data_IF_470367966535
#
_entry.id   IF_470367966535
#
_cell.length_a   1.000
_cell.length_b   1.000
_cell.length_c   1.000
_cell.angle_alpha   90.00
_cell.angle_beta   90.00
_cell.angle_gamma   90.00
#
_symmetry.space_group_name_H-M   'P 1'
#
loop_
_entity.id
_entity.type
_entity.pdbx_description
1 polymer ?
#
# COMPACT_ATOMS: atom_id res chain seq x y z
N UNK A 1 18.34 7.39 41.09
CA UNK A 1 18.64 7.97 39.71
C UNK A 1 18.36 7.16 38.25
N UNK A 2 17.09 7.91 38.07
CA UNK A 2 16.23 7.21 37.02
C UNK A 2 17.29 6.98 35.40
N UNK A 3 17.15 5.71 35.21
CA UNK A 3 17.88 5.05 34.02
C UNK A 3 17.42 6.30 32.59
N UNK A 4 18.09 7.06 32.39
CA UNK A 4 18.28 8.27 31.32
C UNK A 4 17.45 6.79 29.80
N UNK A 5 16.25 7.34 29.49
CA UNK A 5 15.72 6.55 28.59
C UNK A 5 16.44 6.79 27.18
N UNK A 6 17.36 5.61 26.75
CA UNK A 6 17.90 6.05 25.46
C UNK A 6 17.14 5.61 24.40
N UNK A 7 16.91 6.75 23.70
CA UNK A 7 15.84 7.12 22.40
C UNK A 7 16.71 6.36 21.65
N UNK A 8 16.16 6.18 20.09
CA UNK A 8 16.99 5.40 19.14
C UNK A 8 15.75 6.07 18.19
N UNK A 9 16.70 6.46 17.15
CA UNK A 9 16.26 7.36 15.96
C UNK A 9 16.02 7.10 14.68
N UNK A 10 15.43 6.67 14.03
CA UNK A 10 15.74 6.23 12.27
C UNK A 10 16.12 7.58 11.44
N UNK A 11 17.57 7.51 11.23
CA UNK A 11 18.51 8.58 10.35
C UNK A 11 18.56 7.62 9.05
N UNK A 12 17.99 8.46 7.82
CA UNK A 12 18.38 7.64 6.35
C UNK A 12 18.61 6.38 6.54
N UNK A 13 19.26 5.49 6.41
CA UNK A 13 19.50 4.34 6.30
C UNK A 13 19.58 3.79 7.84
N UNK A 14 20.03 4.45 8.37
CA UNK A 14 20.86 3.76 10.16
C UNK A 14 19.48 4.20 11.21
N UNK A 15 20.05 3.53 12.40
CA UNK A 15 19.25 3.99 13.87
C UNK A 15 20.30 4.68 14.33
N UNK A 16 20.15 5.94 14.61
CA UNK A 16 21.03 6.68 16.04
C UNK A 16 20.47 6.06 17.21
N UNK A 17 21.44 5.30 18.06
CA UNK A 17 21.17 5.02 19.25
C UNK A 17 21.76 5.85 20.28
N UNK A 18 21.14 5.32 21.70
CA UNK A 18 22.04 6.58 22.93
C UNK A 18 21.57 7.80 23.18
N UNK A 19 20.78 8.28 22.10
CA UNK A 19 19.96 9.35 22.50
C UNK A 19 19.33 9.87 23.99
N UNK A 20 19.82 10.97 24.31
CA UNK A 20 19.24 11.71 25.81
C UNK A 20 18.81 12.93 25.05
N UNK A 21 17.30 13.11 25.09
CA UNK A 21 16.94 14.63 24.82
C UNK A 21 17.38 15.42 26.07
N UNK A 22 17.22 17.00 26.64
CA UNK A 22 17.00 17.62 27.69
C UNK A 22 16.05 17.48 27.67
N UNK A 23 15.82 17.19 29.48
CA UNK A 23 14.45 17.07 29.96
C UNK A 23 13.93 18.65 30.48
N UNK A 24 12.59 18.96 30.49
CA UNK A 24 12.00 17.49 30.54
C UNK A 24 11.48 17.37 28.70
N UNK A 25 10.86 16.06 28.47
CA UNK A 25 10.26 15.56 27.35
C UNK A 25 8.75 14.26 27.66
N UNK A 26 9.14 14.27 26.47
CA UNK A 26 7.63 12.90 25.95
C UNK A 26 7.85 12.52 25.08
N UNK A 27 7.67 11.19 24.65
CA UNK A 27 7.61 9.96 23.67
C UNK A 27 6.42 9.81 22.88
N UNK A 28 6.36 10.64 21.95
CA UNK A 28 4.98 9.82 21.10
C UNK A 28 5.82 8.60 19.93
N UNK A 29 5.14 7.74 20.22
CA UNK A 29 4.72 6.74 19.52
C UNK A 29 3.54 6.07 18.54
N UNK A 30 3.74 6.10 17.40
CA UNK A 30 2.51 5.08 16.58
C UNK A 30 2.34 3.48 17.08
N UNK A 31 1.01 3.56 17.85
CA UNK A 31 0.15 2.50 17.62
C UNK A 31 0.40 1.43 16.58
N UNK A 32 1.50 0.54 16.63
CA UNK A 32 1.14 -0.21 15.08
C UNK A 32 0.13 -0.90 15.05
N UNK A 33 -0.91 -1.53 14.34
CA UNK A 33 -1.96 -2.21 14.09
C UNK A 33 -0.94 -3.93 14.40
N UNK A 34 -1.64 -4.83 14.77
CA UNK A 34 -1.57 -6.19 14.73
C UNK A 34 -1.21 -6.62 13.05
N UNK A 35 -0.79 -7.48 12.69
CA UNK A 35 -0.24 -7.95 11.11
C UNK A 35 -0.84 -9.50 11.67
N UNK A 36 -1.88 -9.56 11.17
CA UNK A 36 -2.40 -11.02 11.42
C UNK A 36 -3.18 -11.85 10.08
N UNK A 37 -2.63 -12.75 9.20
CA UNK A 37 -2.68 -13.30 7.69
C UNK A 37 -1.79 -13.17 6.79
N UNK A 38 -2.30 -14.10 6.23
CA UNK A 38 -1.23 -14.22 4.65
C UNK A 38 -1.66 -12.79 4.05
N UNK A 39 -0.84 -11.95 3.06
CA UNK A 39 -1.13 -10.71 2.42
C UNK A 39 -2.43 -11.21 1.50
N UNK A 40 -1.99 -11.96 0.70
CA UNK A 40 -3.15 -12.37 -0.50
C UNK A 40 -4.13 -12.65 0.27
N UNK A 41 -4.48 -13.60 1.40
CA UNK A 41 -5.86 -14.07 1.80
C UNK A 41 -6.39 -13.16 2.00
N UNK A 42 -5.65 -11.84 2.69
CA UNK A 42 -6.48 -10.75 2.90
C UNK A 42 -6.86 -10.21 2.01
N UNK A 43 -6.34 -9.71 1.14
CA UNK A 43 -6.87 -8.92 0.13
C UNK A 43 -8.00 -9.86 -0.46
N UNK A 44 -8.20 -10.95 -0.88
CA UNK A 44 -9.20 -11.75 -1.34
C UNK A 44 -10.14 -11.79 -0.67
N UNK A 45 -10.03 -11.64 0.85
CA UNK A 45 -11.74 -11.43 1.08
C UNK A 45 -11.61 -9.82 1.25
N UNK A 46 -11.25 -8.81 1.22
CA UNK A 46 -11.59 -7.74 0.84
C UNK A 46 -12.21 -7.26 -0.45
N UNK A 47 -11.66 -8.22 -1.51
CA UNK A 47 -12.09 -7.82 -3.03
C UNK A 47 -13.53 -8.36 -2.53
N UNK A 48 -13.94 -9.92 -1.99
CA UNK A 48 -15.04 -10.62 -1.71
C UNK A 48 -16.05 -9.74 -0.92
N UNK A 49 -15.60 -9.42 -0.04
CA UNK A 49 -16.51 -8.14 0.95
C UNK A 49 -16.11 -7.34 1.14
N UNK A 50 -16.08 -6.47 0.52
CA UNK A 50 -15.99 -5.22 0.23
C UNK A 50 -17.27 -4.29 1.32
N UNK A 51 -16.67 -2.94 2.08
CA UNK A 51 -17.58 -2.44 2.96
C UNK A 51 -19.00 -1.45 2.68
N UNK A 52 -18.78 -1.13 1.46
CA UNK A 52 -20.16 -0.88 0.31
C UNK A 52 -20.32 -0.76 -1.04
N UNK A 53 -20.38 -1.81 -1.44
CA UNK A 53 -19.86 -2.39 -2.80
C UNK A 53 -20.61 -3.06 -2.97
N UNK A 54 -21.19 -4.32 -4.37
CA UNK A 54 -21.07 -5.37 -4.58
C UNK A 54 -19.75 -6.26 -4.49
N UNK A 55 -19.41 -7.17 -4.64
CA UNK A 55 -18.22 -7.90 -4.95
C UNK A 55 -17.54 -7.96 -5.75
N UNK A 56 -16.12 -7.80 -6.08
CA UNK A 56 -15.53 -7.14 -6.90
C UNK A 56 -15.87 -7.52 -8.35
N UNK A 57 -15.71 -9.29 -8.47
CA UNK A 57 -16.55 -9.93 -10.13
C UNK A 57 -18.10 -9.51 -10.20
N UNK A 58 -18.87 -8.65 -9.58
CA UNK A 58 -20.00 -8.36 -9.31
C UNK A 58 -19.96 -7.23 -10.34
N UNK A 59 -19.11 -6.14 -10.38
CA UNK A 59 -18.76 -5.05 -10.84
C UNK A 59 -18.87 -4.75 -12.46
N UNK A 60 -18.46 -6.03 -12.67
CA UNK A 60 -17.51 -6.14 -14.26
C UNK A 60 -18.29 -7.12 -15.27
N UNK A 61 -18.67 -6.47 -16.53
CA UNK A 61 -19.15 -7.45 -17.65
C UNK A 61 -18.11 -7.88 -18.20
N UNK A 62 -18.26 -8.86 -19.33
CA UNK A 62 -17.43 -8.97 -20.67
C UNK A 62 -17.32 -7.96 -21.96
N UNK A 63 -16.11 -7.66 -21.55
CA UNK A 63 -15.91 -6.82 -22.58
C UNK A 63 -16.07 -5.08 -22.50
N UNK A 64 -15.84 -5.05 -20.93
CA UNK A 64 -15.54 -3.50 -20.03
C UNK A 64 -14.94 -2.87 -20.67
N UNK A 65 -14.44 -2.19 -20.42
CA UNK A 65 -13.05 -0.86 -20.30
C UNK A 65 -12.80 -0.74 -19.16
N UNK A 66 -11.85 -0.90 -18.06
CA UNK A 66 -11.33 -0.75 -17.26
C UNK A 66 -9.90 0.05 -16.80
N UNK A 67 -10.33 1.20 -16.27
CA UNK A 67 -8.76 2.14 -15.27
C UNK A 67 -8.34 1.66 -13.61
N UNK A 68 -7.46 1.48 -14.12
CA UNK A 68 -6.64 1.31 -13.06
C UNK A 68 -5.45 2.40 -12.46
N UNK A 69 -6.26 3.24 -11.58
CA UNK A 69 -5.07 4.25 -10.95
C UNK A 69 -4.18 3.72 -9.73
N UNK A 70 -2.87 3.29 -9.86
CA UNK A 70 -2.14 2.95 -9.34
C UNK A 70 -0.99 4.66 -8.62
N UNK A 71 -0.40 4.61 -7.30
CA UNK A 71 0.04 5.58 -7.19
C UNK A 71 1.16 5.59 -7.50
N UNK A 72 2.24 6.12 -7.27
CA UNK A 72 3.69 6.58 -7.99
C UNK A 72 4.68 6.51 -6.79
N UNK A 73 6.06 6.13 -7.66
CA UNK A 73 7.17 5.23 -6.59
C UNK A 73 7.63 5.99 -5.24
N UNK A 74 6.74 7.31 -4.77
CA UNK A 74 6.90 7.80 -3.39
C UNK A 74 6.14 7.30 -2.69
N UNK A 75 5.29 6.21 -3.25
CA UNK A 75 4.28 5.95 -2.18
C UNK A 75 4.24 4.32 -1.97
N UNK A 76 4.96 3.74 -1.15
CA UNK A 76 4.80 2.21 -1.07
C UNK A 76 3.29 1.71 -0.14
N UNK A 77 2.58 1.37 -1.26
CA UNK A 77 1.14 0.87 -1.58
C UNK A 77 1.24 -0.71 -1.63
N UNK A 78 2.25 -1.39 -1.47
CA UNK A 78 2.03 -2.87 -1.95
C UNK A 78 1.27 -2.95 -3.38
N UNK A 79 1.60 -2.17 -4.52
CA UNK A 79 0.69 -2.47 -5.87
C UNK A 79 1.67 -3.41 -6.16
N UNK A 80 2.70 -3.95 -6.08
CA UNK A 80 3.44 -5.51 -6.43
C UNK A 80 2.45 -6.19 -5.87
N UNK A 81 1.73 -6.71 -5.27
CA UNK A 81 0.50 -7.59 -4.47
C UNK A 81 -0.75 -7.24 -4.95
N UNK A 82 -1.24 -5.97 -5.12
CA UNK A 82 -2.52 -5.58 -5.51
C UNK A 82 -2.81 -5.79 -6.66
N UNK A 83 -1.51 -5.09 -7.46
CA UNK A 83 -2.64 -5.25 -8.95
C UNK A 83 -2.10 -6.59 -9.46
N UNK A 84 -1.29 -7.71 -9.85
CA UNK A 84 -1.47 -8.60 -10.68
C UNK A 84 -2.74 -9.65 -9.92
N UNK A 85 -3.22 -9.34 -8.56
CA UNK A 85 -4.41 -10.16 -8.14
C UNK A 85 -5.58 -9.16 -8.89
N UNK A 86 -5.84 -7.76 -8.79
CA UNK A 86 -6.60 -7.19 -9.26
C UNK A 86 -6.81 -7.74 -11.22
N UNK A 87 -6.06 -7.79 -11.89
CA UNK A 87 -5.50 -8.27 -13.48
C UNK A 87 -6.16 -9.80 -13.51
N UNK A 88 -5.95 -10.18 -12.33
CA UNK A 88 -6.54 -12.00 -12.59
C UNK A 88 -7.82 -12.35 -12.42
N UNK A 89 -8.43 -11.30 -11.45
CA UNK A 89 -9.90 -11.24 -11.05
C UNK A 89 -10.84 -10.80 -12.58
N UNK A 90 -9.96 -9.50 -13.07
CA UNK A 90 -10.68 -8.72 -14.16
C UNK A 90 -10.63 -9.80 -15.51
N UNK A 91 -9.64 -10.74 -15.43
CA UNK A 91 -9.32 -11.70 -16.81
C UNK A 91 -10.80 -12.75 -16.66
N UNK A 92 -10.80 -13.30 -14.97
CA UNK A 92 -11.97 -13.87 -14.99
C UNK A 92 -13.22 -13.31 -15.13
N UNK A 93 -13.60 -12.37 -15.04
CA UNK A 93 -14.40 -11.65 -15.69
C UNK A 93 -14.59 -11.63 -17.05
N UNK A 94 -13.82 -11.75 -17.77
CA UNK A 94 -13.87 -11.89 -19.13
C UNK A 94 -13.61 -10.32 -19.69
N UNK A 95 -12.42 -9.78 -18.80
CA UNK A 95 -11.99 -8.25 -19.92
C UNK A 95 -10.38 -8.83 -20.20
N UNK A 96 -10.07 -8.36 -21.44
CA UNK A 96 -8.75 -8.77 -21.72
C UNK A 96 -8.20 -7.48 -21.16
N UNK A 97 -6.58 -7.65 -21.40
CA UNK A 97 -5.46 -6.95 -21.03
C UNK A 97 -5.72 -5.12 -21.89
N UNK A 98 -6.07 -5.72 -23.88
CA UNK A 98 -6.41 -5.00 -24.41
C UNK A 98 -7.41 -3.53 -24.14
N UNK A 99 -8.03 -3.74 -23.02
CA UNK A 99 -9.30 -3.07 -22.20
C UNK A 99 -9.02 -2.46 -20.74
N UNK A 100 -7.56 -2.86 -20.54
CA UNK A 100 -7.15 -2.41 -18.91
C UNK A 100 -6.38 -1.30 -19.29
N UNK A 101 -6.33 -0.10 -18.71
CA UNK A 101 -5.30 1.19 -18.71
C UNK A 101 -4.89 0.87 -17.46
N UNK A 102 -3.60 1.18 -16.75
CA UNK A 102 -2.96 1.26 -15.46
C UNK A 102 -2.59 2.93 -15.94
N UNK A 103 -2.79 3.74 -14.92
CA UNK A 103 -2.66 5.15 -14.21
C UNK A 103 -1.75 5.59 -13.38
N UNK A 104 -0.63 5.69 -13.79
CA UNK A 104 0.46 6.47 -11.98
C UNK A 104 -0.27 7.54 -12.17
N UNK A 105 -0.96 7.81 -10.97
CA UNK A 105 -1.28 9.29 -9.97
C UNK A 105 -0.19 9.90 -9.78
N UNK A 106 0.73 10.66 -11.04
CA UNK A 106 1.99 11.13 -10.10
C UNK A 106 1.68 12.53 -9.41
N UNK A 107 0.08 13.32 -9.53
CA UNK A 107 0.02 14.60 -8.99
C UNK A 107 0.62 15.50 -9.44
N UNK A 108 1.65 16.53 -8.91
CA UNK A 108 2.85 17.52 -9.31
C UNK A 108 4.34 16.74 -8.69
N UNK A 109 4.26 15.69 -9.22
CA UNK A 109 5.78 15.11 -8.73
C UNK A 109 6.32 14.49 -10.63
N UNK A 110 7.21 14.82 -11.09
CA UNK A 110 7.92 14.21 -12.05
C UNK A 110 7.40 12.95 -12.30
N UNK A 111 7.68 12.80 -14.04
CA UNK A 111 7.17 11.25 -14.08
C UNK A 111 8.14 10.65 -13.92
N UNK A 112 8.05 8.94 -13.45
CA UNK A 112 8.79 7.80 -13.21
C UNK A 112 9.73 7.62 -14.25
N UNK A 113 11.07 7.04 -14.17
CA UNK A 113 11.57 6.51 -14.79
C UNK A 113 10.75 5.18 -15.61
N UNK A 114 11.91 4.61 -16.16
CA UNK A 114 11.45 3.16 -16.87
C UNK A 114 12.04 2.05 -15.58
N UNK A 115 12.82 2.65 -14.86
CA UNK A 115 13.84 1.54 -13.62
C UNK A 115 12.99 1.34 -12.65
N UNK A 116 12.07 2.78 -12.25
CA UNK A 116 10.82 2.92 -11.32
C UNK A 116 9.56 2.41 -11.30
#
# INVERSE_FOLDING_TARGET
MAMSDILQLRYGKSILKGLSPPEPYDVIEARMPERDGDPVGLLGSALDHPVSSPGFEALFSPGDSVGIIVPDVTRYSGVEQILPELLNRLGNCGIKESQIEVLFALGIHRSQTREE
#
